data_IF_733882063977
#
_entry.id   IF_733882063977
#
_cell.length_a   1.000
_cell.length_b   1.000
_cell.length_c   1.000
_cell.angle_alpha   90.00
_cell.angle_beta   90.00
_cell.angle_gamma   90.00
#
_symmetry.space_group_name_H-M   'P 1'
#
loop_
_entity.id
_entity.type
_entity.pdbx_description
1 polymer ?
#
# COMPACT_ATOMS: atom_id res chain seq x y z
N UNK A 1 1.42 24.25 -5.57
CA UNK A 1 1.92 23.67 -6.09
C UNK A 1 1.84 22.69 -6.40
N UNK A 2 2.71 22.42 -8.12
CA UNK A 2 2.17 21.45 -8.85
C UNK A 2 3.01 19.81 -8.43
N UNK A 3 1.70 19.00 -8.67
CA UNK A 3 2.14 17.37 -8.07
C UNK A 3 2.86 17.04 -9.50
N UNK A 4 3.55 16.60 -9.14
CA UNK A 4 4.21 15.31 -10.52
C UNK A 4 3.82 14.08 -9.48
N UNK A 5 2.76 13.67 -9.96
CA UNK A 5 2.60 12.11 -10.06
C UNK A 5 3.48 11.99 -11.00
N UNK A 6 4.65 10.47 -10.56
CA UNK A 6 5.20 9.61 -11.34
C UNK A 6 4.37 8.27 -11.05
N UNK A 7 3.28 8.15 -11.68
CA UNK A 7 2.77 7.11 -11.78
C UNK A 7 3.87 6.19 -12.44
N UNK A 8 4.49 4.90 -12.37
CA UNK A 8 5.58 4.16 -13.23
C UNK A 8 4.88 2.68 -12.68
N UNK A 9 4.05 2.25 -13.64
CA UNK A 9 3.21 0.58 -13.87
C UNK A 9 4.76 -0.19 -14.80
N UNK A 10 5.56 -0.58 -14.16
CA UNK A 10 6.55 -0.97 -14.72
C UNK A 10 5.99 -2.36 -14.91
N UNK A 11 5.35 -2.78 -16.23
CA UNK A 11 4.97 -4.04 -16.76
C UNK A 11 6.27 -4.82 -17.80
N UNK A 12 6.86 -5.68 -17.10
CA UNK A 12 7.53 -6.57 -17.34
C UNK A 12 7.57 -7.90 -17.95
N UNK A 13 7.33 -7.83 -19.48
CA UNK A 13 6.55 -8.97 -20.22
C UNK A 13 7.71 -9.74 -20.50
N UNK A 14 7.40 -11.03 -19.67
CA UNK A 14 8.37 -12.41 -20.05
C UNK A 14 7.66 -13.42 -19.97
N UNK A 15 7.91 -13.86 -21.70
CA UNK A 15 7.09 -14.83 -22.38
C UNK A 15 7.37 -16.20 -21.22
N UNK A 16 6.56 -16.89 -21.44
CA UNK A 16 6.20 -18.56 -20.96
C UNK A 16 6.07 -19.29 -19.53
N UNK A 17 5.14 -18.99 -18.80
CA UNK A 17 4.74 -19.68 -18.32
C UNK A 17 4.52 -19.26 -17.08
N UNK A 18 3.16 -19.01 -16.66
CA UNK A 18 2.70 -18.43 -15.16
C UNK A 18 3.03 -17.08 -15.11
N UNK A 19 2.98 -16.38 -15.82
CA UNK A 19 3.11 -14.80 -15.60
C UNK A 19 2.89 -14.20 -14.17
N UNK A 20 4.11 -14.50 -13.50
CA UNK A 20 3.34 -13.58 -12.08
C UNK A 20 2.97 -12.38 -12.36
N UNK A 21 2.46 -11.40 -11.81
CA UNK A 21 2.22 -10.05 -12.06
C UNK A 21 2.48 -9.13 -11.11
N UNK A 22 3.46 -8.20 -10.92
CA UNK A 22 4.13 -7.64 -9.90
C UNK A 22 3.31 -6.23 -10.26
N UNK A 23 2.60 -4.97 -9.21
CA UNK A 23 2.59 -3.56 -9.31
C UNK A 23 3.30 -3.21 -8.24
N UNK A 24 3.64 -1.85 -8.37
CA UNK A 24 4.17 -1.20 -7.66
C UNK A 24 3.72 0.45 -7.53
N UNK A 25 3.41 0.70 -6.46
CA UNK A 25 2.44 2.21 -6.91
C UNK A 25 3.13 3.14 -5.45
N UNK A 26 3.07 4.22 -5.61
CA UNK A 26 4.22 5.53 -5.14
C UNK A 26 3.37 6.15 -4.72
N UNK A 27 2.66 6.81 -3.45
CA UNK A 27 1.78 7.96 -3.15
C UNK A 27 2.65 9.00 -2.17
N UNK A 28 2.38 10.43 -1.81
CA UNK A 28 2.96 10.99 -1.24
C UNK A 28 1.89 12.22 -0.32
N UNK A 29 1.70 11.79 0.71
CA UNK A 29 1.20 12.95 2.03
C UNK A 29 1.44 14.32 2.28
N UNK A 30 1.03 14.90 3.23
CA UNK A 30 1.94 15.85 4.25
C UNK A 30 3.02 15.55 4.77
N UNK A 31 2.84 14.10 5.35
CA UNK A 31 3.67 13.48 6.77
C UNK A 31 4.31 12.34 6.08
N UNK A 32 3.73 11.72 5.19
CA UNK A 32 4.30 9.85 4.39
C UNK A 32 4.11 10.04 2.91
N UNK A 33 5.50 9.21 2.69
CA UNK A 33 5.64 8.56 1.07
C UNK A 33 5.04 7.33 1.52
N UNK A 34 4.11 6.62 0.74
CA UNK A 34 3.53 5.31 0.75
C UNK A 34 3.88 4.94 -0.27
N UNK A 35 5.15 3.65 -0.24
CA UNK A 35 4.93 2.88 -1.37
C UNK A 35 3.95 1.71 -0.91
N UNK A 36 3.32 0.84 -2.42
CA UNK A 36 2.30 -0.07 -2.71
C UNK A 36 3.10 -1.08 -3.15
N UNK A 37 3.30 -2.68 -2.34
CA UNK A 37 4.17 -3.57 -3.88
C UNK A 37 2.64 -4.83 -3.55
N UNK A 38 2.21 -5.01 -4.90
CA UNK A 38 1.49 -6.38 -4.84
C UNK A 38 1.97 -7.04 -5.89
N UNK A 39 2.28 -8.24 -5.38
CA UNK A 39 2.61 -9.58 -6.28
C UNK A 39 1.57 -10.68 -6.42
N UNK A 40 1.09 -11.30 -7.79
CA UNK A 40 0.31 -12.36 -7.48
C UNK A 40 1.42 -14.02 -7.65
N UNK A 41 1.36 -14.37 -6.50
CA UNK A 41 1.71 -15.65 -6.89
C UNK A 41 1.69 -16.21 -8.11
N UNK A 42 2.35 -17.33 -7.82
CA UNK A 42 2.44 -18.07 -9.30
C UNK A 42 1.13 -19.66 -9.43
N UNK A 43 0.27 -19.23 -10.27
CA UNK A 43 -0.71 -20.52 -10.59
C UNK A 43 -0.24 -21.66 -10.17
N UNK A 44 -0.74 -21.99 -9.25
CA UNK A 44 -0.94 -23.80 -8.94
C UNK A 44 -1.21 -23.94 -7.29
N UNK A 45 -2.88 -23.63 -7.66
CA UNK A 45 -4.05 -23.93 -6.77
C UNK A 45 -4.54 -23.59 -5.56
N UNK A 46 -3.88 -21.90 -5.41
CA UNK A 46 -4.69 -20.91 -4.89
C UNK A 46 -3.79 -19.89 -5.45
N UNK A 47 -4.36 -18.68 -5.90
CA UNK A 47 -3.89 -17.45 -6.45
C UNK A 47 -2.98 -16.54 -4.86
N UNK A 48 -1.92 -17.00 -4.40
CA UNK A 48 -1.75 -15.96 -3.36
C UNK A 48 -1.32 -15.12 -4.16
N UNK A 49 -1.69 -13.78 -3.01
CA UNK A 49 -1.25 -12.52 -2.74
C UNK A 49 0.00 -12.19 -2.09
N UNK A 50 0.91 -11.78 -2.59
CA UNK A 50 1.63 -10.88 -1.61
C UNK A 50 1.19 -9.59 -1.69
N UNK A 51 1.62 -9.01 -0.72
CA UNK A 51 1.24 -7.24 -0.41
C UNK A 51 1.97 -6.61 1.02
N UNK A 52 3.23 -5.75 0.09
CA UNK A 52 3.60 -4.88 0.87
C UNK A 52 3.50 -3.54 0.91
N UNK A 53 2.99 -2.85 1.81
CA UNK A 53 3.12 -1.31 2.58
C UNK A 53 4.11 -0.82 3.02
N UNK A 54 4.84 -0.12 2.57
CA UNK A 54 5.86 0.41 2.93
C UNK A 54 5.58 2.19 3.37
N UNK A 55 5.77 2.43 4.27
CA UNK A 55 5.30 3.89 5.14
C UNK A 55 6.76 5.05 5.06
N UNK A 56 6.96 5.47 4.47
CA UNK A 56 9.06 6.58 5.49
C UNK A 56 7.98 7.63 5.53
N UNK A 57 8.21 8.03 7.06
CA UNK A 57 7.85 9.35 7.46
C UNK A 57 8.38 10.49 6.89
N UNK A 58 8.13 11.68 6.47
CA UNK A 58 8.93 13.05 6.19
C UNK A 58 8.33 14.08 7.52
N UNK A 59 7.87 13.60 7.99
CA UNK A 59 7.53 15.37 9.21
C UNK A 59 9.21 15.23 9.77
N UNK A 60 9.60 16.71 9.68
CA UNK A 60 11.33 16.85 10.17
C UNK A 60 11.01 17.35 11.77
N UNK A 61 10.29 17.91 12.58
CA UNK A 61 10.05 18.37 13.80
C UNK A 61 10.15 17.06 14.99
N UNK A 62 9.16 16.25 15.11
CA UNK A 62 9.26 15.04 15.79
C UNK A 62 9.07 13.73 15.42
N UNK A 63 9.29 12.74 16.38
CA UNK A 63 9.09 11.17 15.35
C UNK A 63 7.17 11.02 15.54
N UNK A 64 6.93 10.50 14.75
CA UNK A 64 5.43 9.74 14.64
C UNK A 64 5.69 8.64 15.79
N UNK A 65 4.77 8.93 16.55
CA UNK A 65 4.74 7.64 18.08
C UNK A 65 3.31 7.19 17.88
N UNK A 66 3.30 6.07 18.10
CA UNK A 66 2.49 5.23 18.22
C UNK A 66 1.35 4.93 16.57
N UNK A 67 2.21 4.99 15.66
CA UNK A 67 2.33 4.34 14.00
C UNK A 67 1.19 3.40 13.94
N UNK A 68 -0.01 3.53 13.16
CA UNK A 68 -0.79 2.57 12.77
C UNK A 68 -1.20 2.27 11.42
N UNK A 69 -0.73 1.52 10.49
CA UNK A 69 -0.75 1.53 8.69
C UNK A 69 -1.85 0.66 8.83
N UNK A 70 -3.10 0.90 7.86
CA UNK A 70 -4.28 0.27 8.26
C UNK A 70 -4.75 0.32 6.53
N UNK A 71 -4.49 -1.11 5.93
CA UNK A 71 -5.25 -1.29 4.79
C UNK A 71 -6.57 -1.96 4.79
N UNK A 72 -7.38 -1.26 3.42
CA UNK A 72 -9.14 -1.13 3.67
C UNK A 72 -9.63 -1.54 2.18
N UNK A 73 -10.38 -2.52 2.18
CA UNK A 73 -10.78 -2.72 0.68
C UNK A 73 -11.67 -1.48 0.45
N UNK A 74 -11.45 -2.18 -1.00
CA UNK A 74 -12.05 -0.93 -1.96
C UNK A 74 -14.05 -0.95 -2.07
N UNK A 75 -14.14 -2.40 -1.32
CA UNK A 75 -15.84 -2.60 -1.18
C UNK A 75 -16.19 -1.76 -0.66
N UNK A 76 -17.88 -1.45 -0.61
CA UNK A 76 -18.85 -0.51 0.04
C UNK A 76 -18.21 -0.26 1.57
N UNK A 77 -17.65 -1.57 2.07
CA UNK A 77 -17.81 -1.53 3.73
C UNK A 77 -16.24 -1.28 4.31
N UNK A 78 -15.03 -0.68 3.48
CA UNK A 78 -14.26 -0.65 3.44
C UNK A 78 -13.43 -1.59 4.65
N UNK A 79 -13.53 -2.96 4.61
CA UNK A 79 -13.14 -3.67 5.47
C UNK A 79 -11.66 -3.64 5.71
N UNK A 80 -11.22 -4.20 7.20
CA UNK A 80 -9.62 -4.05 7.68
C UNK A 80 -9.29 -5.14 6.93
N UNK A 81 -8.38 -4.76 6.10
CA UNK A 81 -7.78 -6.07 5.28
C UNK A 81 -6.42 -6.29 6.11
N UNK A 82 -5.55 -5.25 6.29
CA UNK A 82 -4.42 -5.57 7.28
C UNK A 82 -4.08 -4.36 7.96
N UNK A 83 -3.80 -4.68 9.18
CA UNK A 83 -3.14 -3.60 10.75
C UNK A 83 -1.84 -4.12 11.14
N UNK A 84 -0.92 -3.00 10.89
CA UNK A 84 0.15 -2.72 11.99
C UNK A 84 0.63 -1.63 12.39
N UNK A 85 1.28 -1.79 13.79
CA UNK A 85 1.66 -1.33 15.02
C UNK A 85 2.98 -0.80 14.96
N UNK A 86 3.68 0.44 15.19
CA UNK A 86 5.17 0.68 15.14
C UNK A 86 4.99 1.56 16.58
N UNK A 87 5.85 0.99 17.32
CA UNK A 87 5.99 2.26 18.41
C UNK A 87 6.21 3.82 18.52
N UNK A 88 7.29 3.85 17.86
CA UNK A 88 7.75 5.04 16.75
C UNK A 88 8.69 5.04 15.40
N UNK A 89 8.27 6.19 14.59
CA UNK A 89 8.95 6.33 13.28
C UNK A 89 9.65 7.79 13.53
N UNK A 90 11.20 7.67 12.77
CA UNK A 90 11.99 9.01 12.95
C UNK A 90 11.79 9.64 11.81
N UNK A 91 11.91 10.70 11.42
CA UNK A 91 12.08 11.07 9.98
C UNK A 91 13.08 10.27 9.24
N UNK A 92 12.69 10.18 8.03
CA UNK A 92 13.21 9.55 7.30
C UNK A 92 13.18 7.52 7.29
N UNK A 93 12.86 7.26 8.51
CA UNK A 93 12.65 5.69 8.70
C UNK A 93 11.45 5.44 7.72
N UNK A 94 11.26 4.29 7.52
CA UNK A 94 10.37 3.51 6.76
C UNK A 94 10.32 2.26 7.36
N UNK A 95 8.68 1.69 7.58
CA UNK A 95 8.83 0.91 7.90
C UNK A 95 7.37 0.13 7.82
N UNK A 96 7.18 -1.29 7.58
CA UNK A 96 6.73 -1.92 6.21
C UNK A 96 5.08 -3.07 7.11
N UNK A 97 4.52 -3.31 6.34
CA UNK A 97 3.30 -4.13 6.77
C UNK A 97 3.29 -4.74 5.29
N UNK A 98 3.37 -6.10 6.02
CA UNK A 98 3.85 -7.34 5.20
C UNK A 98 2.25 -7.86 5.51
N UNK A 99 2.28 -8.84 4.05
CA UNK A 99 0.43 -9.64 4.33
C UNK A 99 1.16 -10.56 3.00
N UNK A 100 1.22 -11.86 3.34
CA UNK A 100 0.73 -12.83 2.41
C UNK A 100 -0.61 -14.07 3.04
N UNK A 101 -1.02 -14.65 1.98
CA UNK A 101 -2.04 -15.29 1.98
C UNK A 101 -1.97 -16.85 1.21
N UNK A 102 -1.88 -17.54 1.76
CA UNK A 102 -1.76 -18.62 0.99
C UNK A 102 -3.43 -19.17 0.32
N UNK A 103 -3.85 -18.73 1.34
CA UNK A 103 -5.42 -18.90 1.12
C UNK A 103 -6.22 -17.85 1.40
N UNK A 104 -7.39 -17.34 0.76
CA UNK A 104 -8.44 -16.36 1.26
C UNK A 104 -7.87 -14.76 1.64
N UNK A 105 -8.05 -13.85 0.22
CA UNK A 105 -8.72 -13.12 0.42
C UNK A 105 -7.76 -11.92 -0.96
N UNK A 106 -7.67 -11.95 -2.08
CA UNK A 106 -7.07 -10.69 -3.20
C UNK A 106 -7.51 -9.73 -3.35
N UNK A 107 -7.70 -9.14 -2.26
CA UNK A 107 -8.31 -7.94 -2.74
C UNK A 107 -8.00 -6.74 -3.11
N UNK A 108 -6.42 -6.55 -3.21
CA UNK A 108 -5.61 -6.19 -3.50
C UNK A 108 -5.84 -6.06 -5.39
N UNK A 109 -5.66 -7.21 -5.62
CA UNK A 109 -5.34 -7.58 -6.93
C UNK A 109 -6.68 -7.72 -7.50
N UNK A 110 -8.22 -7.55 -6.65
CA UNK A 110 -9.23 -7.77 -7.15
C UNK A 110 -9.61 -5.84 -7.23
N UNK A 111 -9.10 -5.29 -5.95
CA UNK A 111 -9.47 -3.70 -6.12
C UNK A 111 -8.61 -3.29 -8.18
N UNK A 112 -7.63 -3.91 -8.30
CA UNK A 112 -6.68 -3.71 -9.61
C UNK A 112 -7.25 -4.32 -10.85
N UNK A 113 -8.47 -5.57 -10.42
CA UNK A 113 -8.70 -5.89 -11.94
C UNK A 113 -9.81 -5.00 -12.00
N UNK A 114 -10.94 -4.23 -10.98
CA UNK A 114 -11.63 -3.44 -11.32
C UNK A 114 -11.64 -2.08 -11.34
N UNK A 115 -10.42 -1.58 -11.52
CA UNK A 115 -10.55 -0.92 -11.78
C UNK A 115 -10.58 0.53 -10.34
N UNK A 116 -10.49 0.29 -8.79
CA UNK A 116 -11.07 0.59 -7.95
C UNK A 116 -9.76 0.76 -6.90
N UNK A 117 -10.33 2.19 -5.82
CA UNK A 117 -9.69 2.82 -5.32
C UNK A 117 -8.89 1.81 -4.14
N UNK A 118 -7.78 1.85 -3.94
CA UNK A 118 -6.98 0.80 -2.50
C UNK A 118 -6.55 1.94 -1.44
N UNK A 119 -7.27 2.25 -0.47
CA UNK A 119 -7.20 2.91 0.35
C UNK A 119 -6.11 2.51 1.61
N UNK A 120 -5.08 3.14 1.34
CA UNK A 120 -4.11 2.94 2.68
C UNK A 120 -3.97 4.23 3.80
N UNK A 121 -4.08 3.74 5.35
CA UNK A 121 -4.17 4.98 6.42
C UNK A 121 -3.61 4.70 7.11
N UNK A 122 -2.73 5.88 7.66
CA UNK A 122 -1.27 5.72 8.30
C UNK A 122 -2.19 7.15 9.37
N UNK A 123 -2.14 6.18 10.41
CA UNK A 123 -3.07 6.74 12.01
C UNK A 123 -1.01 7.20 12.82
N UNK A 124 -0.95 8.54 13.15
CA UNK A 124 0.17 8.28 14.37
C UNK A 124 -0.68 9.84 15.71
N UNK A 125 0.73 9.82 16.44
CA UNK A 125 0.65 11.03 17.48
C UNK A 125 1.83 11.68 16.86
N UNK A 126 1.05 13.24 16.83
CA UNK A 126 2.45 13.75 16.44
C UNK A 126 1.57 14.95 18.04
N UNK A 127 2.80 15.07 18.68
CA UNK A 127 2.93 16.35 20.32
C UNK A 127 2.09 15.62 21.03
N UNK A 128 1.23 14.35 20.78
CA UNK A 128 0.05 14.20 21.73
C UNK A 128 -1.10 14.05 21.32
N UNK A 129 -1.14 14.58 19.82
CA UNK A 129 -2.38 15.02 18.71
C UNK A 129 -2.43 13.42 18.01
N UNK A 130 -3.26 13.06 18.28
CA UNK A 130 -3.91 11.92 16.82
C UNK A 130 -3.70 12.59 15.41
N UNK A 131 -3.35 12.02 14.45
CA UNK A 131 -3.30 12.89 13.30
C UNK A 131 -3.33 11.63 12.22
N UNK A 132 -4.22 11.54 11.20
CA UNK A 132 -4.43 10.27 10.00
C UNK A 132 -4.46 10.95 8.70
N UNK A 133 -3.91 10.05 7.81
CA UNK A 133 -3.82 10.65 6.54
C UNK A 133 -3.40 9.40 5.86
N UNK A 134 -4.34 9.40 4.16
CA UNK A 134 -5.00 8.37 3.80
C UNK A 134 -4.54 8.47 2.22
N UNK A 135 -3.48 7.82 1.66
CA UNK A 135 -3.71 7.51 -0.07
C UNK A 135 -4.25 6.72 -0.24
N UNK A 136 -4.60 7.36 -1.58
CA UNK A 136 -5.57 6.25 -2.59
C UNK A 136 -4.67 5.95 -4.03
N UNK A 137 -4.81 4.80 -4.03
CA UNK A 137 -3.64 3.84 -4.99
C UNK A 137 -4.33 3.36 -6.17
N UNK A 138 -4.69 3.75 -7.21
CA UNK A 138 -5.05 3.43 -8.41
C UNK A 138 -4.49 2.93 -9.75
N UNK A 139 -4.21 1.34 -10.56
CA UNK A 139 -3.62 1.38 -11.16
C UNK A 139 -4.40 1.62 -12.58
N UNK A 140 -3.74 3.15 -13.18
CA UNK A 140 -4.21 3.10 -14.49
C UNK A 140 -3.83 2.41 -15.93
N UNK A 141 -4.33 1.35 -15.83
CA UNK A 141 -4.51 0.58 -17.56
C UNK A 141 -4.16 1.63 -18.74
N UNK A 142 -2.87 1.73 -18.94
CA UNK A 142 -2.78 2.53 -20.33
C UNK A 142 -3.41 1.76 -21.39
N UNK A 143 -4.07 2.60 -21.87
CA UNK A 143 -5.18 1.90 -22.90
C UNK A 143 -4.18 1.97 -24.38
#
# INVERSE_FOLDING_TARGET
MMKWLLIGAVLLAGCTGGEEREYQLEEETEHWKIELSIEEGSAGGDAAEEVVVAATYLGEEHPAERVIITSLSSERNQVEMATSAFPSVESGETVEQVRSSGELNPAFLEAVSNDQAMPITVQWHHNGTLVSETAEFEVEENG
#
